data_IF_366338258259
#
_entry.id   IF_366338258259
#
_cell.length_a   1.000
_cell.length_b   1.000
_cell.length_c   1.000
_cell.angle_alpha   90.00
_cell.angle_beta   90.00
_cell.angle_gamma   90.00
#
_symmetry.space_group_name_H-M   'P 1'
#
loop_
_entity.id
_entity.type
_entity.pdbx_description
1 polymer ?
#
# COMPACT_ATOMS: atom_id res chain seq x y z
N UNK A 1 18.77 -45.71 -13.48
CA UNK A 1 18.68 -44.55 -14.29
C UNK A 1 17.57 -43.75 -13.87
N UNK A 2 17.07 -43.24 -12.60
CA UNK A 2 15.48 -42.97 -12.30
C UNK A 2 15.42 -41.40 -13.08
N UNK A 3 15.03 -41.25 -14.13
CA UNK A 3 14.31 -40.12 -14.20
C UNK A 3 13.75 -39.10 -13.37
N UNK A 4 14.02 -37.90 -13.38
CA UNK A 4 13.31 -36.81 -12.53
C UNK A 4 11.95 -36.70 -12.36
N UNK A 5 11.34 -37.31 -11.95
CA UNK A 5 9.71 -37.14 -11.73
C UNK A 5 9.21 -36.28 -11.03
N UNK A 6 8.64 -35.12 -11.60
CA UNK A 6 7.90 -33.59 -11.00
C UNK A 6 7.12 -34.73 -9.50
N UNK A 7 7.46 -34.06 -8.68
CA UNK A 7 6.33 -33.82 -7.63
C UNK A 7 5.38 -32.77 -7.34
N UNK A 8 4.22 -33.31 -7.57
CA UNK A 8 3.37 -32.79 -7.16
C UNK A 8 2.78 -33.15 -5.73
N UNK A 9 2.83 -31.19 -5.17
CA UNK A 9 2.39 -31.66 -3.32
C UNK A 9 0.96 -31.94 -3.25
N UNK A 10 -0.08 -32.43 -2.82
CA UNK A 10 -1.15 -32.66 -2.38
C UNK A 10 -1.51 -31.49 -1.43
N UNK A 11 -2.74 -30.82 -1.46
CA UNK A 11 -3.31 -30.00 -0.65
C UNK A 11 -3.13 -30.07 0.51
N UNK A 12 -3.57 -31.63 1.11
CA UNK A 12 -3.23 -32.31 2.46
C UNK A 12 -1.80 -32.03 2.95
N UNK A 13 -1.14 -31.96 2.43
CA UNK A 13 0.51 -31.94 2.38
C UNK A 13 0.75 -30.33 3.11
N UNK A 14 -0.08 -29.43 2.91
CA UNK A 14 0.42 -27.72 3.42
C UNK A 14 0.12 -27.89 4.49
N UNK A 15 0.71 -27.43 5.72
CA UNK A 15 0.72 -26.94 7.03
C UNK A 15 -0.22 -25.85 7.32
N UNK A 16 -1.25 -26.40 7.81
CA UNK A 16 -2.05 -25.26 8.62
C UNK A 16 -0.92 -24.26 9.31
N UNK A 17 -1.32 -23.12 9.20
CA UNK A 17 -1.36 -21.73 9.54
C UNK A 17 -1.77 -21.16 10.26
N UNK A 18 -1.93 -21.26 11.69
CA UNK A 18 -2.87 -20.30 12.64
C UNK A 18 -2.59 -18.97 12.54
N UNK A 19 -3.77 -18.15 12.61
CA UNK A 19 -3.19 -16.49 12.98
C UNK A 19 -3.95 -16.18 14.09
N UNK A 20 -3.33 -15.34 14.50
CA UNK A 20 -4.15 -14.69 15.78
C UNK A 20 -5.10 -13.93 15.23
N UNK A 21 -6.42 -14.01 15.77
CA UNK A 21 -7.88 -13.04 15.76
C UNK A 21 -7.37 -11.56 16.06
N UNK A 22 -8.32 -10.53 15.35
CA UNK A 22 -8.92 -9.43 15.58
C UNK A 22 -9.52 -9.42 16.73
N UNK A 23 -9.72 -8.46 17.88
CA UNK A 23 -10.27 -8.46 19.01
C UNK A 23 -11.62 -7.95 18.36
N UNK A 24 -12.48 -8.53 18.88
CA UNK A 24 -14.19 -8.15 18.12
C UNK A 24 -14.32 -6.85 18.26
N UNK A 25 -14.08 -6.17 19.57
CA UNK A 25 -14.22 -4.38 19.91
C UNK A 25 -13.17 -4.22 18.65
N UNK A 26 -12.60 -3.79 18.02
CA UNK A 26 -11.24 -3.21 17.34
C UNK A 26 -11.38 -3.28 16.19
N UNK A 27 -11.79 -2.13 15.50
CA UNK A 27 -11.56 -1.52 14.32
C UNK A 27 -10.47 -0.62 13.70
N UNK A 28 -10.02 -1.51 12.54
CA UNK A 28 -8.91 -0.29 11.63
C UNK A 28 -9.57 1.21 11.65
N UNK A 29 -10.00 1.54 11.85
CA UNK A 29 -10.60 2.81 11.83
C UNK A 29 -11.14 3.50 13.29
N UNK A 30 -10.92 2.97 14.54
CA UNK A 30 -11.06 3.13 16.39
C UNK A 30 -9.96 4.04 16.42
N UNK A 31 -8.83 4.24 15.98
CA UNK A 31 -7.78 4.89 16.54
C UNK A 31 -7.22 4.23 17.07
N UNK A 32 -7.01 3.31 17.45
CA UNK A 32 -6.20 2.56 18.31
C UNK A 32 -5.11 2.14 17.39
N UNK A 33 -4.21 3.28 16.97
CA UNK A 33 -2.88 2.65 16.33
C UNK A 33 -1.62 1.97 16.91
N UNK A 34 -1.27 1.94 18.38
CA UNK A 34 -0.67 1.12 19.45
C UNK A 34 -0.96 0.04 19.27
N UNK A 35 -2.37 -0.89 19.02
CA UNK A 35 -2.63 -2.15 18.72
C UNK A 35 -2.61 -2.37 17.08
N UNK A 36 -2.88 -1.85 16.29
CA UNK A 36 -2.42 -1.85 15.14
C UNK A 36 -0.91 -2.13 14.06
N UNK A 37 -0.05 -1.20 14.65
CA UNK A 37 1.39 -1.03 14.88
C UNK A 37 1.53 -2.20 15.38
N UNK A 38 1.58 -2.74 16.50
CA UNK A 38 1.84 -4.30 17.39
C UNK A 38 1.38 -5.29 16.24
N UNK A 39 0.04 -5.52 15.80
CA UNK A 39 -0.23 -6.62 14.93
C UNK A 39 1.05 -5.97 13.62
N UNK A 40 1.07 -5.23 12.92
CA UNK A 40 1.39 -4.85 11.47
C UNK A 40 2.61 -5.69 11.85
N UNK A 41 3.47 -5.15 13.12
CA UNK A 41 5.53 -5.94 13.44
C UNK A 41 5.15 -7.56 13.20
N UNK A 42 4.16 -7.89 13.46
CA UNK A 42 4.23 -9.16 13.60
C UNK A 42 3.24 -10.07 12.31
N UNK A 43 3.13 -9.56 11.99
CA UNK A 43 2.53 -10.10 10.42
C UNK A 43 3.30 -10.82 9.58
N UNK A 44 2.87 -12.63 9.20
CA UNK A 44 3.55 -13.38 8.51
C UNK A 44 4.04 -12.63 7.17
N UNK A 45 5.02 -12.79 7.16
CA UNK A 45 5.88 -12.73 5.50
C UNK A 45 6.29 -11.12 5.41
N UNK A 46 6.15 -10.36 6.40
CA UNK A 46 7.26 -8.87 6.38
C UNK A 46 8.59 -9.23 6.71
N UNK A 47 9.51 -8.92 6.32
CA UNK A 47 11.13 -9.16 6.37
C UNK A 47 11.52 -8.20 7.46
N UNK A 48 12.74 -8.79 8.39
CA UNK A 48 12.44 -8.52 9.42
C UNK A 48 13.65 -6.65 9.51
N UNK A 49 13.75 -6.27 8.62
CA UNK A 49 14.35 -5.08 7.95
C UNK A 49 13.05 -4.30 7.74
N UNK A 50 11.81 -4.43 7.58
CA UNK A 50 10.67 -3.70 7.12
C UNK A 50 10.61 -3.63 9.05
N UNK A 51 10.18 -4.87 9.97
CA UNK A 51 9.49 -5.22 10.42
C UNK A 51 10.44 -3.87 11.93
N UNK A 52 12.19 -3.78 11.32
CA UNK A 52 12.43 -2.94 12.57
C UNK A 52 12.31 -1.23 12.14
N UNK A 53 12.36 -1.45 11.01
CA UNK A 53 12.06 0.57 10.07
C UNK A 53 10.72 0.61 10.76
N UNK A 54 9.48 -0.22 10.71
CA UNK A 54 8.44 0.17 11.38
C UNK A 54 8.00 0.97 12.54
N UNK A 55 8.63 -0.17 13.03
CA UNK A 55 9.11 0.50 14.93
C UNK A 55 10.17 1.37 15.14
N UNK A 56 11.57 1.91 14.33
CA UNK A 56 12.07 2.76 14.64
C UNK A 56 10.98 4.08 14.12
N UNK A 57 9.84 4.17 13.05
CA UNK A 57 9.23 5.18 12.40
C UNK A 57 7.77 5.19 13.26
N UNK A 58 7.65 4.38 14.25
CA UNK A 58 6.56 4.48 15.21
C UNK A 58 5.45 3.99 14.32
N UNK A 59 5.55 3.62 13.51
CA UNK A 59 4.09 3.16 13.01
C UNK A 59 4.21 3.65 11.14
N UNK A 60 4.97 5.03 11.25
CA UNK A 60 4.36 6.25 10.15
C UNK A 60 5.26 6.15 9.04
N UNK A 61 4.68 6.38 8.27
CA UNK A 61 5.39 6.57 6.76
C UNK A 61 6.45 8.33 6.86
N UNK A 62 7.72 8.23 6.94
CA UNK A 62 8.66 9.48 7.15
C UNK A 62 8.24 11.01 5.78
N UNK A 63 7.43 10.63 4.65
CA UNK A 63 6.85 11.12 3.75
C UNK A 63 5.88 11.85 4.30
N UNK A 64 4.83 11.22 4.18
CA UNK A 64 3.17 11.77 4.35
C UNK A 64 3.03 11.66 5.90
N UNK A 65 3.64 11.47 6.93
CA UNK A 65 3.13 10.99 7.76
C UNK A 65 2.38 10.23 8.51
N UNK A 66 1.45 9.68 7.66
CA UNK A 66 0.52 8.80 7.98
C UNK A 66 0.68 7.22 8.50
N UNK A 67 0.21 6.59 9.11
CA UNK A 67 -0.13 5.54 9.89
C UNK A 67 0.20 4.54 8.45
N UNK A 68 0.96 3.38 8.42
CA UNK A 68 0.80 1.94 7.55
C UNK A 68 -0.52 1.25 8.34
N UNK A 69 -1.03 0.93 7.29
CA UNK A 69 -2.02 -0.41 7.63
C UNK A 69 -1.77 -1.13 7.05
N UNK A 70 -2.74 -3.26 7.24
CA UNK A 70 -1.93 -3.83 7.01
C UNK A 70 -2.25 -4.06 5.37
N UNK A 71 -3.22 -3.56 4.62
CA UNK A 71 -3.04 -3.40 3.45
C UNK A 71 -1.95 -2.90 2.44
N UNK A 72 -1.18 -1.73 2.98
CA UNK A 72 -0.64 -0.99 2.20
C UNK A 72 0.87 -1.58 1.85
N UNK A 73 1.20 -1.23 0.65
CA UNK A 73 2.50 -1.66 0.18
C UNK A 73 3.20 -0.78 0.79
N UNK A 74 4.12 -1.02 1.00
CA UNK A 74 5.36 -0.22 1.85
C UNK A 74 6.33 -0.74 1.39
N UNK A 75 7.86 0.00 0.76
CA UNK A 75 9.11 -0.01 0.37
C UNK A 75 10.04 0.76 1.36
N UNK A 76 11.31 0.26 1.12
CA UNK A 76 12.26 0.33 1.15
C UNK A 76 12.85 1.54 0.79
N UNK A 77 13.22 2.93 1.13
CA UNK A 77 14.04 4.33 0.94
C UNK A 77 15.33 4.34 1.23
N UNK A 78 16.24 4.35 0.66
CA UNK A 78 17.67 4.76 0.51
C UNK A 78 18.04 6.40 0.90
N UNK A 79 17.90 7.46 1.82
CA UNK A 79 17.88 8.41 2.11
C UNK A 79 19.22 9.37 1.05
N UNK A 80 20.34 8.50 1.10
CA UNK A 80 21.87 8.72 0.43
C UNK A 80 21.37 8.35 -1.15
N UNK A 81 20.70 7.93 -1.62
CA UNK A 81 20.43 7.35 -2.91
C UNK A 81 21.30 5.85 -3.30
N UNK A 82 21.90 5.82 -2.31
CA UNK A 82 23.08 4.57 -2.39
C UNK A 82 22.50 3.22 -2.14
N UNK A 83 22.34 2.40 -3.53
CA UNK A 83 21.67 1.07 -2.70
C UNK A 83 22.35 0.12 -2.20
N UNK A 84 23.88 0.28 -2.01
CA UNK A 84 24.70 -0.49 -1.63
C UNK A 84 24.73 -0.23 0.07
N UNK A 85 24.28 0.81 0.97
CA UNK A 85 24.56 1.48 1.67
C UNK A 85 22.80 0.95 2.80
N UNK A 86 23.47 -0.08 3.40
CA UNK A 86 22.18 -1.30 3.81
C UNK A 86 22.36 -0.19 5.46
N UNK A 87 22.81 1.06 5.95
CA UNK A 87 22.92 1.52 7.23
C UNK A 87 20.88 1.60 7.43
N UNK A 88 20.98 1.12 9.03
CA UNK A 88 19.46 1.54 9.09
C UNK A 88 19.21 3.15 9.31
N UNK A 89 20.41 3.92 9.99
CA UNK A 89 19.76 5.05 10.02
C UNK A 89 19.57 5.95 8.26
N UNK A 90 20.55 5.13 7.16
CA UNK A 90 19.92 5.56 6.10
C UNK A 90 18.66 4.74 5.06
N UNK A 91 18.09 3.90 5.74
CA UNK A 91 16.98 3.14 5.16
C UNK A 91 15.90 4.13 5.98
N UNK A 92 14.78 4.60 5.03
CA UNK A 92 13.17 4.78 5.66
C UNK A 92 12.25 3.86 4.91
N UNK A 93 11.17 3.81 5.47
CA UNK A 93 10.16 2.69 5.22
C UNK A 93 8.65 3.98 4.59
N UNK A 94 8.63 3.88 3.43
CA UNK A 94 7.35 4.70 2.96
C UNK A 94 6.45 3.80 2.40
N UNK A 95 5.47 4.45 2.07
CA UNK A 95 4.19 3.66 1.32
C UNK A 95 4.57 3.98 -0.08
N UNK A 96 4.31 2.54 -0.91
CA UNK A 96 4.63 2.81 -2.55
C UNK A 96 4.42 3.84 -2.94
N UNK A 97 3.06 4.74 -3.17
CA UNK A 97 2.51 5.84 -3.92
C UNK A 97 3.62 7.11 -3.19
N UNK A 98 4.01 7.01 -1.98
CA UNK A 98 4.88 8.07 -1.54
C UNK A 98 6.51 7.94 -1.68
N UNK A 99 7.19 6.94 -2.03
CA UNK A 99 8.36 6.69 -2.74
C UNK A 99 8.07 6.58 -4.00
N UNK A 100 6.77 6.62 -4.65
CA UNK A 100 6.72 6.94 -5.86
C UNK A 100 6.81 8.28 -6.45
N UNK A 101 6.09 8.95 -5.59
CA UNK A 101 6.05 10.32 -5.47
C UNK A 101 7.81 11.50 -5.58
N UNK A 102 8.12 10.64 -4.45
CA UNK A 102 10.08 10.95 -4.55
C UNK A 102 10.62 10.80 -5.15
N UNK A 103 10.59 9.80 -5.92
CA UNK A 103 11.51 9.66 -6.99
C UNK A 103 10.55 10.34 -8.42
N UNK A 104 9.54 10.17 -8.77
CA UNK A 104 8.53 10.77 -9.57
C UNK A 104 8.57 11.88 -9.60
N UNK A 105 9.08 12.83 -9.14
CA UNK A 105 9.40 14.52 -9.12
C UNK A 105 10.27 14.42 -9.29
N UNK A 106 11.48 13.71 -9.74
CA UNK A 106 12.38 13.92 -10.47
C UNK A 106 12.65 13.30 -12.16
N UNK A 107 10.80 13.23 -12.47
CA UNK A 107 11.17 12.83 -13.62
C UNK A 107 9.46 13.89 -13.86
N UNK A 108 9.82 15.27 -14.49
CA UNK A 108 8.58 16.11 -14.63
C UNK A 108 8.06 15.21 -16.10
N UNK A 109 6.64 14.63 -16.16
CA UNK A 109 5.51 14.60 -16.83
C UNK A 109 4.54 14.88 -15.83
N UNK A 110 4.41 16.53 -16.05
CA UNK A 110 3.12 16.86 -15.68
C UNK A 110 1.99 16.18 -16.67
N UNK A 111 1.25 15.43 -15.78
CA UNK A 111 -0.36 14.98 -16.32
C UNK A 111 -1.28 15.55 -16.16
N UNK A 112 -2.08 17.00 -16.06
CA UNK A 112 -3.08 17.71 -15.84
C UNK A 112 -4.13 16.82 -16.24
N UNK A 113 -4.58 15.96 -14.82
CA UNK A 113 -5.88 15.00 -14.96
C UNK A 113 -6.97 16.31 -15.07
N UNK A 114 -7.13 16.56 -16.32
CA UNK A 114 -8.60 17.66 -16.20
C UNK A 114 -9.54 16.31 -16.31
N UNK A 115 -10.30 17.40 -15.10
CA UNK A 115 -11.64 16.25 -15.00
C UNK A 115 -12.97 16.99 -16.27
N UNK A 116 -13.34 15.44 -17.00
CA UNK A 116 -14.53 15.72 -17.73
C UNK A 116 -15.27 17.08 -17.12
N UNK A 117 -15.46 17.90 -17.65
CA UNK A 117 -16.77 18.50 -16.86
C UNK A 117 -17.95 18.36 -17.32
N UNK A 118 -18.72 17.56 -16.67
CA UNK A 118 -19.99 17.31 -16.71
C UNK A 118 -20.91 18.10 -17.53
N UNK A 119 -21.02 18.37 -18.95
CA UNK A 119 -21.67 19.71 -19.07
C UNK A 119 -23.01 18.85 -19.54
N UNK A 120 -23.91 19.91 -17.99
CA UNK A 120 -25.70 19.54 -18.68
C UNK A 120 -25.85 20.38 -19.60
N UNK A 121 -25.95 19.17 -20.87
CA UNK A 121 -26.57 19.96 -21.86
C UNK A 121 -28.00 19.59 -21.55
N UNK A 122 -28.88 20.94 -20.94
CA UNK A 122 -30.17 20.86 -21.03
C UNK A 122 -31.05 21.01 -22.54
N UNK A 123 -31.47 20.47 -22.86
CA UNK A 123 -32.15 20.09 -23.91
C UNK A 123 -33.31 20.65 -24.33
N UNK A 124 -32.64 21.72 -25.15
CA UNK A 124 -34.64 22.76 -25.30
C UNK A 124 -35.28 21.87 -26.03
N UNK A 125 -36.95 21.83 -25.32
CA UNK A 125 -37.72 21.39 -26.57
C UNK A 125 -38.45 22.14 -27.11
N UNK A 126 -38.09 21.50 -28.63
CA UNK A 126 -38.85 22.04 -30.02
C UNK A 126 -39.89 22.32 -29.91
N UNK A 127 -40.56 23.26 -29.49
CA UNK A 127 -42.24 23.78 -29.65
C UNK A 127 -42.64 23.58 -31.19
N UNK A 128 -43.30 22.33 -31.22
CA UNK A 128 -44.12 22.43 -32.60
C UNK A 128 -45.51 23.56 -33.10
N UNK A 129 -45.04 24.77 -33.76
CA UNK A 129 -46.30 25.35 -34.05
C UNK A 129 -47.39 24.41 -34.70
N UNK A 130 -47.92 24.88 -33.42
CA UNK A 130 -50.05 24.25 -34.15
C UNK A 130 -50.98 25.50 -34.25
N UNK A 131 -51.38 25.15 -35.48
CA UNK A 131 -51.94 26.44 -36.16
C UNK A 131 -53.52 26.84 -35.52
N UNK A 132 -53.56 28.36 -36.11
CA UNK A 132 -55.14 28.09 -36.15
C UNK A 132 -54.89 29.48 -37.37
#
# INVERSE_FOLDING_TARGET
MTSNGTLIIKHRDHAIKRHVKVIGSKSPYDGDWPYWENRLSKLPGKSSRVIKLLKLQQGKCNYCHLWFRSDDLAHVHHQDCNRRNNNIKNLSLLHKHCHDQLHGSMHDKHQIREKPDDGKLSSPVLKSSGER
#
